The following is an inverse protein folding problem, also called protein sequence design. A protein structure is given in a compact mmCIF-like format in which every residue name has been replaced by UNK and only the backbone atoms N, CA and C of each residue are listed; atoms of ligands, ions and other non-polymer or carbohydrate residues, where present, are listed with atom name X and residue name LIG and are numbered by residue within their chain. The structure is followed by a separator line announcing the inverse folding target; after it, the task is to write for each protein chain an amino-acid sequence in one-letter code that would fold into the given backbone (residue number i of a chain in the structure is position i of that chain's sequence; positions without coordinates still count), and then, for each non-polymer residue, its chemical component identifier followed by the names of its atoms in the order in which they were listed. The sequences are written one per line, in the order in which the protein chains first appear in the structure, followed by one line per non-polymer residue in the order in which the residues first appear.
data_IF_933457637773
#
_entry.id   IF_933457637773
#
_cell.length_a   1.000
_cell.length_b   1.000
_cell.length_c   1.000
_cell.angle_alpha   90.00
_cell.angle_beta   90.00
_cell.angle_gamma   90.00
#
_symmetry.space_group_name_H-M   'P 1'
#
loop_
_entity.id
_entity.type
_entity.pdbx_description
1 polymer ?
#
# COMPACT_ATOMS: atom_id res chain seq x y z
N UNK A 1 4.18 -17.47 8.13
CA UNK A 1 4.29 -17.99 6.70
C UNK A 1 3.77 -16.31 5.97
N UNK A 2 4.16 -15.57 4.99
CA UNK A 2 3.76 -14.72 4.57
C UNK A 2 2.60 -15.35 3.01
N UNK A 3 1.90 -16.51 3.14
CA UNK A 3 1.07 -17.26 2.54
C UNK A 3 -0.36 -16.68 2.58
N UNK A 4 -0.66 -16.12 3.52
CA UNK A 4 -2.18 -15.81 3.90
C UNK A 4 -2.75 -14.42 4.40
N UNK A 5 -1.94 -13.27 3.05
CA UNK A 5 -2.11 -12.11 3.38
C UNK A 5 -3.73 -11.87 2.33
N UNK A 6 -4.53 -12.26 2.47
CA UNK A 6 -5.52 -11.57 2.08
C UNK A 6 -6.01 -9.75 2.15
N UNK A 7 -5.41 -9.21 1.07
CA UNK A 7 -5.45 -7.69 1.04
C UNK A 7 -5.02 -7.21 2.78
N UNK A 8 -4.27 -6.06 2.32
CA UNK A 8 -3.47 -5.42 3.11
C UNK A 8 -4.55 -4.16 3.50
N UNK A 9 -4.97 -3.29 4.47
CA UNK A 9 -5.46 -1.83 4.60
C UNK A 9 -4.53 -1.15 5.39
N UNK A 10 -4.58 -0.28 5.03
CA UNK A 10 -3.61 1.29 5.47
C UNK A 10 -4.53 2.20 5.72
N UNK A 11 -4.25 2.87 6.85
CA UNK A 11 -4.81 4.56 7.78
C UNK A 11 -3.65 4.96 7.16
N UNK A 12 -3.55 6.40 6.99
CA UNK A 12 -3.06 7.87 6.85
C UNK A 12 -1.43 7.36 7.75
N UNK A 13 -1.42 6.88 8.04
CA UNK A 13 0.13 6.52 9.14
C UNK A 13 1.26 5.58 8.81
N UNK A 14 0.31 4.80 7.74
CA UNK A 14 1.43 3.98 7.12
C UNK A 14 1.22 2.53 7.61
N UNK A 15 0.50 2.00 8.55
CA UNK A 15 0.55 1.29 8.77
C UNK A 15 -0.71 0.18 8.21
N UNK A 16 -0.26 -1.53 8.47
CA UNK A 16 -0.81 -2.55 7.49
C UNK A 16 -1.07 -3.41 8.79
N UNK A 17 -2.68 -3.74 8.10
CA UNK A 17 -3.47 -4.68 8.96
C UNK A 17 -3.77 -5.90 8.03
N UNK A 18 -4.08 -7.21 7.87
CA UNK A 18 -5.05 -8.06 7.86
C UNK A 18 -6.75 -7.38 7.07
N UNK A 19 -7.07 -7.18 6.19
CA UNK A 19 -8.01 -6.65 5.75
C UNK A 19 -9.54 -7.77 6.54
N UNK A 20 -9.03 -9.12 6.89
CA UNK A 20 -10.61 -9.92 7.20
C UNK A 20 -10.78 -9.60 8.86
N UNK A 21 -9.30 -8.74 9.15
CA UNK A 21 -9.50 -8.50 10.97
C UNK A 21 -10.06 -7.16 11.02
N UNK A 22 -9.33 -5.84 9.90
CA UNK A 22 -9.25 -4.69 10.08
C UNK A 22 -11.12 -4.29 9.75
N UNK A 23 -11.36 -4.95 8.44
CA UNK A 23 -12.39 -4.18 8.18
C UNK A 23 -13.95 -4.57 9.32
N UNK A 24 -14.14 -5.13 9.43
CA UNK A 24 -14.87 -5.69 11.18
C UNK A 24 -14.47 -4.84 11.96
N UNK A 25 -13.79 -4.99 12.74
CA UNK A 25 -12.78 -4.12 13.89
C UNK A 25 -13.55 -2.77 13.67
N UNK A 26 -12.92 -2.21 12.68
CA UNK A 26 -12.83 -0.39 12.37
C UNK A 26 -14.43 0.10 12.21
N UNK A 27 -15.60 -1.11 11.62
CA UNK A 27 -16.91 -0.67 11.26
C UNK A 27 -17.56 -1.02 12.62
N UNK A 28 -17.29 -1.74 13.62
CA UNK A 28 -17.53 -1.99 14.83
C UNK A 28 -17.39 -1.04 16.05
N UNK A 29 -15.82 -0.34 16.24
CA UNK A 29 -15.67 0.69 17.28
C UNK A 29 -15.21 2.07 16.33
N UNK A 30 -15.16 2.04 15.23
CA UNK A 30 -14.85 3.36 14.47
C UNK A 30 -13.31 4.26 14.72
N UNK A 31 -12.71 2.84 15.16
CA UNK A 31 -11.44 3.66 15.61
C UNK A 31 -9.95 3.03 15.00
N UNK A 32 -8.92 3.44 15.06
CA UNK A 32 -7.78 2.79 14.40
C UNK A 32 -7.07 1.66 15.33
N UNK A 33 -6.92 0.60 15.19
CA UNK A 33 -6.54 -0.53 15.71
C UNK A 33 -5.27 -0.54 16.48
N UNK A 34 -4.41 0.29 16.10
CA UNK A 34 -3.12 0.56 16.05
C UNK A 34 -2.74 1.80 17.96
N UNK A 35 -3.71 2.80 17.41
CA UNK A 35 -3.73 4.40 17.76
C UNK A 35 -4.75 4.42 18.65
N UNK A 36 -6.07 3.74 18.47
CA UNK A 36 -6.94 4.15 19.02
C UNK A 36 -7.87 5.65 18.35
N UNK A 37 -7.12 6.15 17.47
CA UNK A 37 -7.59 7.69 16.74
C UNK A 37 -8.96 7.17 15.93
N UNK A 38 -9.69 8.04 15.47
CA UNK A 38 -10.94 8.26 15.05
C UNK A 38 -10.69 7.39 13.52
N UNK A 39 -11.46 6.60 13.19
CA UNK A 39 -11.10 5.70 11.73
C UNK A 39 -12.29 5.02 10.93
N UNK A 40 -12.33 5.93 10.03
CA UNK A 40 -13.70 5.19 8.96
C UNK A 40 -13.42 4.37 7.69
N UNK A 41 -14.33 3.28 7.89
CA UNK A 41 -13.81 1.68 7.21
C UNK A 41 -14.09 1.99 5.67
N UNK A 42 -14.36 3.24 5.32
CA UNK A 42 -13.78 3.84 3.78
C UNK A 42 -12.18 4.13 3.73
N UNK A 43 -11.67 5.12 4.47
CA UNK A 43 -10.37 5.25 4.49
C UNK A 43 -9.51 4.28 4.31
N UNK A 44 -9.91 3.07 4.81
CA UNK A 44 -9.35 1.63 4.49
C UNK A 44 -8.90 1.30 3.11
N UNK A 45 -7.42 1.59 2.92
CA UNK A 45 -7.08 1.31 1.34
C UNK A 45 -6.92 -0.20 1.18
N UNK A 46 -7.48 -0.92 0.24
CA UNK A 46 -7.18 -2.54 0.40
C UNK A 46 -5.66 -2.33 -1.08
N UNK A 47 -4.61 -3.09 -0.29
CA UNK A 47 -3.67 -2.75 -1.09
C UNK A 47 -3.40 -4.23 -2.13
N UNK A 48 -2.55 -3.88 -3.02
CA UNK A 48 -2.28 -5.17 -4.20
C UNK A 48 -0.83 -5.64 -4.41
N UNK A 49 0.02 -6.66 -3.77
CA UNK A 49 1.40 -7.11 -3.87
C UNK A 49 1.00 -8.08 -5.25
N UNK A 50 2.04 -7.65 -5.96
CA UNK A 50 2.27 -8.06 -7.02
C UNK A 50 3.27 -9.35 -6.89
N UNK A 51 3.60 -10.70 -7.29
CA UNK A 51 4.22 -11.55 -7.43
C UNK A 51 5.19 -11.52 -8.77
N UNK A 52 5.88 -11.99 -9.18
CA UNK A 52 6.84 -12.58 -9.81
C UNK A 52 6.33 -13.94 -9.95
N UNK A 53 6.75 -14.58 -11.65
CA UNK A 53 6.74 -15.91 -12.12
C UNK A 53 7.25 -16.57 -11.38
N UNK A 54 7.91 -16.78 -9.83
CA UNK A 54 8.42 -17.82 -9.02
C UNK A 54 6.92 -17.64 -7.62
N UNK A 55 6.37 -16.77 -7.95
CA UNK A 55 5.29 -16.08 -6.41
C UNK A 55 5.92 -15.31 -5.42
N UNK A 56 7.26 -14.76 -5.83
CA UNK A 56 7.91 -13.83 -5.23
C UNK A 56 7.01 -12.73 -4.70
N UNK A 57 7.16 -11.71 -3.68
CA UNK A 57 6.70 -10.35 -3.81
C UNK A 57 7.50 -9.67 -4.15
N UNK A 58 7.55 -8.67 -4.79
CA UNK A 58 8.04 -8.02 -5.54
C UNK A 58 7.33 -6.82 -6.47
N UNK A 59 8.72 -5.44 -6.70
CA UNK A 59 8.10 -4.42 -7.23
C UNK A 59 7.75 -4.71 -8.84
N UNK A 60 6.37 -4.48 -9.30
CA UNK A 60 6.08 -5.10 -10.43
C UNK A 60 6.20 -4.34 -11.45
N UNK A 61 7.53 -2.72 -11.59
CA UNK A 61 8.66 -2.05 -12.33
C UNK A 61 9.30 -2.22 -12.40
N UNK A 62 9.79 -2.45 -11.26
CA UNK A 62 11.71 -3.00 -11.19
C UNK A 62 11.47 -4.59 -11.53
N UNK A 63 10.95 -5.29 -11.05
CA UNK A 63 11.46 -6.29 -11.04
C UNK A 63 11.84 -6.91 -9.97
N UNK A 64 12.68 -5.97 -9.02
CA UNK A 64 13.41 -6.47 -7.79
C UNK A 64 12.37 -7.15 -6.73
N UNK A 65 12.77 -8.23 -5.60
CA UNK A 65 12.20 -8.62 -5.15
C UNK A 65 12.02 -7.29 -3.64
N UNK A 66 10.67 -7.87 -2.91
CA UNK A 66 11.12 -6.96 -1.32
C UNK A 66 11.77 -7.89 -0.53
N UNK A 67 12.48 -6.94 0.09
CA UNK A 67 13.30 -7.55 1.17
C UNK A 67 12.69 -6.40 2.72
N UNK A 68 13.59 -7.00 3.67
CA UNK A 68 13.33 -6.48 4.95
C UNK A 68 14.01 -5.13 4.88
N UNK A 69 14.92 -4.92 4.02
CA UNK A 69 15.47 -3.21 3.68
C UNK A 69 14.73 -2.44 2.73
N UNK A 70 13.68 -2.91 2.17
CA UNK A 70 12.67 -2.35 1.20
C UNK A 70 12.47 -1.30 1.56
N UNK A 71 12.45 -0.11 1.44
CA UNK A 71 11.39 1.11 1.79
C UNK A 71 10.33 0.67 0.54
N UNK A 72 9.34 0.43 1.07
CA UNK A 72 7.94 0.32 -0.02
C UNK A 72 6.16 1.38 0.04
N UNK A 73 6.10 1.61 -1.05
CA UNK A 73 5.01 2.05 -1.12
C UNK A 73 3.66 1.87 -1.10
N UNK A 74 2.38 2.09 -0.82
CA UNK A 74 1.55 2.47 -1.90
C UNK A 74 1.24 3.20 -2.68
N UNK A 75 0.36 3.57 -4.07
CA UNK A 75 -0.55 4.75 -4.05
C UNK A 75 -2.26 4.38 -3.60
N UNK A 76 -2.66 5.02 -2.86
CA UNK A 76 -3.60 5.15 -2.33
C UNK A 76 -5.05 4.82 -2.98
N UNK A 77 -4.92 5.76 -4.64
CA UNK A 77 -6.74 5.15 -5.37
C UNK A 77 -6.10 3.98 -5.76
N UNK A 78 -5.47 3.86 -6.04
CA UNK A 78 -5.03 2.00 -6.61
C UNK A 78 -4.98 1.02 -5.97
N UNK A 79 -4.47 1.08 -4.52
CA UNK A 79 -3.90 0.43 -4.01
C UNK A 79 -2.62 -0.75 -4.17
N UNK A 80 -2.06 -0.07 -5.15
CA UNK A 80 -0.85 -1.42 -5.81
C UNK A 80 0.60 -0.14 -5.01
N UNK A 81 1.17 -1.60 -4.73
CA UNK A 81 2.40 -1.28 -4.16
C UNK A 81 3.48 -1.49 -4.62
N UNK A 82 4.47 -0.65 -4.37
CA UNK A 82 5.53 -0.57 -5.55
C UNK A 82 6.90 -0.48 -4.41
N UNK A 83 8.09 -0.29 -4.90
CA UNK A 83 9.39 -0.14 -4.00
C UNK A 83 9.47 2.03 -4.41
N UNK A 84 9.55 2.29 -2.79
CA UNK A 84 9.38 3.84 -2.70
C UNK A 84 10.70 4.49 -4.09
N UNK A 85 11.73 4.07 -4.19
CA UNK A 85 12.38 4.20 -4.95
C UNK A 85 11.72 4.41 -6.05
N UNK A 86 10.96 3.66 -6.64
CA UNK A 86 10.86 3.63 -8.03
C UNK A 86 9.97 4.80 -8.40
N UNK A 87 8.53 5.26 -7.35
CA UNK A 87 7.80 5.74 -7.23
C UNK A 87 8.42 7.38 -7.00
N UNK A 88 9.62 7.40 -6.56
CA UNK A 88 10.34 8.25 -6.52
C UNK A 88 11.12 8.94 -7.66
N UNK A 89 11.50 8.01 -8.36
CA UNK A 89 12.50 8.66 -9.33
C UNK A 89 11.46 8.51 -10.76
N UNK A 90 10.26 8.11 -10.61
CA UNK A 90 9.40 8.05 -12.40
C UNK A 90 7.90 8.87 -12.30
N UNK A 91 7.59 8.78 -10.84
CA UNK A 91 6.49 10.30 -10.39
C UNK A 91 6.96 11.50 -9.69
N UNK A 92 7.23 11.13 -8.55
CA UNK A 92 7.79 12.33 -7.34
C UNK A 92 8.73 13.59 -8.24
N UNK A 93 9.85 13.00 -8.18
CA UNK A 93 11.14 14.20 -9.09
C UNK A 93 10.22 14.77 -10.90
N UNK A 94 9.96 13.82 -11.31
CA UNK A 94 9.63 14.60 -12.51
C UNK A 94 7.78 14.87 -12.24
N UNK A 95 7.52 14.65 -11.19
CA UNK A 95 6.28 15.47 -11.10
C UNK A 95 4.68 14.60 -12.36
N UNK A 96 5.62 13.62 -12.57
CA UNK A 96 4.48 12.31 -13.09
C UNK A 96 3.77 11.79 -12.28
N UNK A 97 2.47 12.40 -12.19
CA UNK A 97 1.81 12.09 -10.86
C UNK A 97 0.71 10.83 -11.77
N UNK A 98 0.71 9.82 -12.13
CA UNK A 98 -0.10 8.80 -12.60
C UNK A 98 0.51 7.25 -12.21
N UNK A 99 -0.08 6.59 -11.87
CA UNK A 99 -0.26 4.98 -11.01
C UNK A 99 0.66 4.45 -12.69
N UNK A 100 1.55 3.64 -11.98
CA UNK A 100 2.48 2.99 -13.08
C UNK A 100 2.09 1.53 -13.59
N UNK A 101 1.04 1.03 -13.14
CA UNK A 101 0.60 0.19 -13.65
C UNK A 101 -0.52 0.61 -14.28
N UNK A 102 -1.66 1.74 -14.21
CA UNK A 102 -3.02 1.64 -14.22
C UNK A 102 -2.98 3.33 -15.04
N UNK A 103 -2.04 3.78 -15.37
CA UNK A 103 -2.07 5.30 -15.75
C UNK A 103 -3.43 6.48 -14.89
N UNK A 104 -3.62 5.80 -13.60
CA UNK A 104 -4.70 6.63 -13.24
C UNK A 104 -4.04 8.04 -12.27
N UNK A 105 -4.43 8.95 -12.59
CA UNK A 105 -3.71 9.83 -11.91
C UNK A 105 -4.02 9.93 -10.34
N UNK A 106 -3.31 10.25 -9.87
CA UNK A 106 -2.75 10.60 -8.00
C UNK A 106 -1.91 12.19 -7.26
N UNK A 107 -2.35 12.46 -5.99
CA UNK A 107 -2.03 13.46 -5.50
C UNK A 107 -0.13 12.68 -5.13
N UNK A 108 0.13 13.71 -4.61
CA UNK A 108 1.56 13.35 -3.94
C UNK A 108 1.01 13.05 -2.46
N UNK A 109 0.23 13.80 -2.09
CA UNK A 109 -0.80 13.20 -0.94
C UNK A 109 -1.33 11.53 -0.52
N UNK A 110 -1.37 11.29 -1.72
CA UNK A 110 -1.73 9.90 -2.27
C UNK A 110 -0.72 8.86 -1.97
N UNK A 111 0.93 8.79 -2.12
CA UNK A 111 1.67 8.42 -1.92
C UNK A 111 1.82 7.77 -0.50
N UNK A 112 1.38 6.67 0.08
CA UNK A 112 1.67 5.74 1.28
C UNK A 112 2.98 5.40 1.45
N UNK A 113 3.56 5.85 2.44
CA UNK A 113 5.22 4.52 3.14
C UNK A 113 4.60 3.71 3.57
N UNK A 114 4.95 2.60 3.63
CA UNK A 114 4.51 1.39 4.27
C UNK A 114 5.62 1.33 5.47
N UNK A 115 4.96 1.04 6.88
CA UNK A 115 5.52 0.99 8.00
C UNK A 115 5.61 -0.43 8.53
#
# INVERSE_FOLDING_TARGET
SLSRFLALSLWQGGAVYDLCNAVPFVREHGVDPATGAPLKASELVRLTFHRDGNGELGCPVSGEPFTDSTKTCAVRTTGNVYSYKVVEELNLRPKSLRDLLTDEPFKRADVLVLR
#
